data_IF_965154192691
#
_entry.id   IF_965154192691
#
_cell.length_a   1.000
_cell.length_b   1.000
_cell.length_c   1.000
_cell.angle_alpha   90.00
_cell.angle_beta   90.00
_cell.angle_gamma   90.00
#
_symmetry.space_group_name_H-M   'P 1'
#
loop_
_entity.id
_entity.type
_entity.pdbx_description
1 polymer ?
#
# COMPACT_ATOMS: atom_id res chain seq x y z
N UNK A 1 17.04 6.21 3.95
CA UNK A 1 16.74 4.47 4.48
C UNK A 1 14.97 5.00 3.84
N UNK A 2 14.52 4.36 2.66
CA UNK A 2 13.55 5.23 1.88
C UNK A 2 12.05 4.10 2.72
N UNK A 3 11.05 4.83 2.84
CA UNK A 3 9.75 3.89 3.10
C UNK A 3 9.01 3.11 2.27
N UNK A 4 9.96 2.40 1.02
CA UNK A 4 9.90 1.59 0.38
C UNK A 4 10.43 -0.04 1.54
N UNK A 5 11.70 0.72 2.02
CA UNK A 5 12.31 -0.31 2.51
C UNK A 5 11.50 -1.06 4.00
N UNK A 6 11.01 0.33 4.35
CA UNK A 6 9.96 -0.07 5.22
C UNK A 6 8.65 -0.89 4.96
N UNK A 7 8.09 -0.36 4.27
CA UNK A 7 6.93 -1.72 3.01
C UNK A 7 7.57 -2.80 2.84
N UNK A 8 8.37 -3.07 2.44
CA UNK A 8 8.88 -4.51 2.14
C UNK A 8 9.08 -5.08 3.23
N UNK A 9 9.44 -4.60 4.73
CA UNK A 9 9.00 -5.56 5.71
C UNK A 9 7.96 -6.03 5.93
N UNK A 10 6.96 -5.27 5.87
CA UNK A 10 5.64 -5.69 6.06
C UNK A 10 4.95 -6.67 4.92
N UNK A 11 5.47 -5.73 3.72
CA UNK A 11 4.90 -7.26 2.16
C UNK A 11 6.36 -7.13 1.65
N UNK A 12 6.57 -8.22 1.36
CA UNK A 12 7.41 -8.50 0.58
C UNK A 12 7.57 -7.92 -0.40
N UNK A 13 6.23 -8.01 -1.33
CA UNK A 13 6.15 -7.31 -3.06
C UNK A 13 5.94 -6.14 -3.22
N UNK A 14 6.36 -5.72 -1.65
CA UNK A 14 5.83 -3.58 -2.21
C UNK A 14 6.72 -3.26 -3.12
N UNK A 15 5.94 -2.41 -3.90
CA UNK A 15 7.28 -1.33 -4.85
C UNK A 15 6.79 -0.16 -5.15
N UNK A 16 7.62 0.92 -5.83
CA UNK A 16 7.50 1.61 -6.31
C UNK A 16 6.46 1.88 -7.37
N UNK A 17 5.35 2.52 -7.13
CA UNK A 17 3.96 2.27 -8.49
C UNK A 17 4.47 4.13 -9.07
N UNK A 18 4.48 4.23 -10.30
CA UNK A 18 3.52 5.71 -10.82
C UNK A 18 2.50 5.37 -10.60
N UNK A 19 1.55 6.83 -10.49
CA UNK A 19 0.03 6.71 -10.42
C UNK A 19 0.24 8.63 -10.71
N UNK A 20 -1.53 8.53 -10.93
CA UNK A 20 -1.74 9.94 -11.49
C UNK A 20 -1.62 10.96 -10.65
N UNK A 21 -1.26 10.86 -9.52
CA UNK A 21 -1.27 11.48 -8.23
C UNK A 21 0.48 11.83 -7.88
N UNK A 22 1.11 11.21 -9.05
CA UNK A 22 2.73 10.97 -8.50
C UNK A 22 3.09 9.69 -8.20
N UNK A 23 4.57 9.30 -7.38
CA UNK A 23 5.32 8.05 -7.29
C UNK A 23 4.50 7.58 -5.93
N UNK A 24 3.76 6.54 -6.10
CA UNK A 24 3.56 6.13 -4.29
C UNK A 24 4.25 4.51 -4.33
N UNK A 25 3.91 4.04 -2.82
CA UNK A 25 4.08 2.79 -2.54
C UNK A 25 2.94 2.18 -3.00
N UNK A 26 3.08 0.80 -3.49
CA UNK A 26 1.96 -0.19 -4.03
C UNK A 26 2.27 -1.00 -2.79
N UNK A 27 1.14 -1.46 -2.22
CA UNK A 27 0.98 -2.33 -1.15
C UNK A 27 0.65 -3.58 -1.68
N UNK A 28 -0.41 -3.90 -1.99
CA UNK A 28 -0.70 -5.00 -2.91
C UNK A 28 -2.05 -4.58 -4.30
N UNK A 29 -2.67 -5.19 -4.98
CA UNK A 29 -3.23 -5.14 -5.77
C UNK A 29 -4.28 -6.53 -5.70
N UNK A 30 -5.89 -6.07 -5.60
CA UNK A 30 -7.10 -6.49 -4.72
C UNK A 30 -8.30 -6.50 -5.93
N UNK A 31 -8.96 -7.90 -6.64
CA UNK A 31 -10.49 -7.70 -6.87
C UNK A 31 -11.41 -7.42 -5.87
N UNK A 32 -10.97 -7.15 -4.88
CA UNK A 32 -12.32 -6.93 -4.14
C UNK A 32 -12.44 -5.78 -3.69
N UNK A 33 -12.85 -5.24 -3.21
CA UNK A 33 -12.54 -3.39 -2.33
C UNK A 33 -12.69 -3.49 -0.56
N UNK A 34 -13.54 -4.70 -0.20
CA UNK A 34 -13.85 -5.01 1.24
C UNK A 34 -12.55 -6.26 1.31
N UNK A 35 -11.56 -6.51 0.68
CA UNK A 35 -10.21 -7.01 0.77
C UNK A 35 -9.02 -6.25 1.06
N UNK A 36 -9.47 -5.00 -0.28
CA UNK A 36 -8.44 -3.83 0.28
C UNK A 36 -8.72 -2.99 0.89
N UNK A 37 -9.67 -2.76 1.19
CA UNK A 37 -10.14 -1.78 2.82
C UNK A 37 -9.50 -2.64 4.29
N UNK A 38 -10.10 -3.75 4.53
CA UNK A 38 -9.70 -4.65 5.49
C UNK A 38 -7.87 -4.58 5.40
N UNK A 39 -6.77 -4.77 4.47
CA UNK A 39 -5.60 -4.90 4.71
C UNK A 39 -5.32 -3.31 4.50
N UNK A 40 -6.14 -2.02 3.88
CA UNK A 40 -5.53 -0.86 4.16
C UNK A 40 -5.33 -0.47 5.84
N UNK A 41 -6.64 -1.02 6.52
CA UNK A 41 -6.67 -0.60 7.65
C UNK A 41 -6.20 -1.25 8.50
N UNK A 42 -5.57 -2.59 8.43
CA UNK A 42 -4.39 -3.22 9.30
C UNK A 42 -3.08 -2.59 8.67
N UNK A 43 -2.64 -1.95 7.49
CA UNK A 43 -1.64 -0.97 7.31
C UNK A 43 -1.67 -0.09 8.11
N UNK A 44 -2.72 0.26 8.51
CA UNK A 44 -3.16 2.07 9.29
C UNK A 44 -2.98 1.77 10.97
N UNK A 45 -3.63 0.43 11.10
CA UNK A 45 -3.23 0.20 12.50
C UNK A 45 -1.71 0.12 13.16
N UNK A 46 -0.77 -0.81 11.99
CA UNK A 46 0.44 -0.41 12.10
C UNK A 46 1.48 0.81 11.62
N UNK A 47 0.57 2.03 11.71
CA UNK A 47 1.28 3.36 12.15
C UNK A 47 1.60 3.77 10.78
N UNK A 48 0.83 3.06 9.84
CA UNK A 48 1.19 3.59 7.93
C UNK A 48 0.15 4.35 7.58
N UNK A 49 0.24 5.77 6.74
CA UNK A 49 -0.70 6.14 6.00
C UNK A 49 -0.68 5.28 5.11
N UNK A 50 -2.05 4.54 4.57
CA UNK A 50 -2.63 3.54 3.60
C UNK A 50 -3.82 4.74 2.71
N UNK A 51 -3.89 4.17 1.64
CA UNK A 51 -5.22 4.25 1.20
C UNK A 51 -5.47 3.56 0.19
N UNK A 52 -6.59 3.21 -0.79
CA UNK A 52 -7.18 2.92 -1.39
C UNK A 52 -7.06 3.87 -3.14
N UNK A 53 -6.05 3.29 -3.91
CA UNK A 53 -6.11 3.79 -5.49
C UNK A 53 -7.12 3.02 -5.65
N UNK A 54 -8.14 3.61 -6.28
CA UNK A 54 -8.96 3.28 -7.74
C UNK A 54 -8.69 3.67 -8.93
N UNK A 55 -8.03 2.82 -10.40
CA UNK A 55 -8.17 3.91 -11.50
C UNK A 55 -9.40 4.69 -12.28
#
# INVERSE_FOLDING_TARGET
SSGLAKARKIVPGAFLGRFPQGSRIQMGAFKNEAKANAFANQLRQQGMSASIYRP
#
